data_IF_803241226118
#
_entry.id   IF_803241226118
#
_cell.length_a   1.000
_cell.length_b   1.000
_cell.length_c   1.000
_cell.angle_alpha   90.00
_cell.angle_beta   90.00
_cell.angle_gamma   90.00
#
_symmetry.space_group_name_H-M   'P 1'
#
loop_
_entity.id
_entity.type
_entity.pdbx_description
1 polymer ?
#
# COMPACT_ATOMS: atom_id res chain seq x y z
N UNK A 1 -1.49 -10.04 -14.50
CA UNK A 1 -1.11 -9.54 -13.31
C UNK A 1 -2.22 -8.46 -12.84
N UNK A 2 -2.29 -8.51 -11.43
CA UNK A 2 -3.06 -7.30 -11.05
C UNK A 2 -2.68 -6.43 -9.89
N UNK A 3 -3.17 -4.86 -10.35
CA UNK A 3 -2.72 -4.21 -9.32
C UNK A 3 -3.29 -3.12 -8.37
N UNK A 4 -3.21 -3.02 -7.04
CA UNK A 4 -4.21 -2.15 -6.78
C UNK A 4 -3.08 -1.12 -6.15
N UNK A 5 -4.33 0.49 -6.13
CA UNK A 5 -3.86 1.72 -5.95
C UNK A 5 -4.47 1.86 -4.45
N UNK A 6 -3.87 2.06 -3.44
CA UNK A 6 -4.37 3.05 -2.48
C UNK A 6 -3.63 3.88 -1.85
N UNK A 7 -5.33 4.96 -2.16
CA UNK A 7 -4.42 6.58 -1.71
C UNK A 7 -5.17 6.95 -0.63
N UNK A 8 -4.66 7.89 0.08
CA UNK A 8 -4.51 8.77 1.61
C UNK A 8 -4.37 9.55 1.38
N UNK A 9 -5.45 10.74 1.65
CA UNK A 9 -5.38 12.23 1.43
C UNK A 9 -6.52 12.53 2.77
N UNK A 10 -6.41 13.93 2.96
CA UNK A 10 -7.11 14.96 4.16
C UNK A 10 -6.63 14.48 5.95
N UNK A 11 -7.31 14.01 6.71
CA UNK A 11 -6.99 13.62 7.96
C UNK A 11 -6.30 12.88 8.06
N UNK A 12 -4.82 13.23 8.27
CA UNK A 12 -3.95 11.90 9.40
C UNK A 12 -3.09 11.23 8.08
N UNK A 13 -3.20 11.55 6.81
CA UNK A 13 -2.40 11.20 5.75
C UNK A 13 -0.90 11.35 5.86
N UNK A 14 -0.76 12.68 5.94
CA UNK A 14 0.73 12.97 6.51
C UNK A 14 1.31 12.21 7.03
N UNK A 15 0.57 12.28 8.30
CA UNK A 15 1.35 11.31 9.75
C UNK A 15 1.59 10.09 9.23
N UNK A 16 0.34 9.49 8.78
CA UNK A 16 0.72 7.56 8.05
C UNK A 16 1.97 7.67 7.79
N UNK A 17 2.30 8.70 6.80
CA UNK A 17 2.95 8.29 5.66
C UNK A 17 4.56 8.87 6.48
N UNK A 18 4.44 9.77 7.24
CA UNK A 18 5.87 9.88 8.18
C UNK A 18 5.98 8.29 8.97
N UNK A 19 5.05 7.39 9.28
CA UNK A 19 5.00 6.67 10.17
C UNK A 19 5.43 5.60 9.28
N UNK A 20 5.24 5.32 8.03
CA UNK A 20 5.39 4.71 6.90
C UNK A 20 6.59 4.31 6.35
N UNK A 21 7.18 5.77 5.95
CA UNK A 21 8.73 6.55 6.10
C UNK A 21 9.59 5.32 6.75
N UNK A 22 9.29 5.76 8.49
CA UNK A 22 10.36 5.34 8.88
C UNK A 22 10.37 4.00 9.55
N UNK A 23 9.54 3.48 8.62
CA UNK A 23 9.41 2.03 8.67
C UNK A 23 9.07 0.89 7.70
N UNK A 24 9.98 1.89 6.51
CA UNK A 24 9.50 1.13 5.30
C UNK A 24 10.07 -0.04 4.73
N UNK A 25 11.72 -0.27 5.79
CA UNK A 25 11.88 -1.81 5.97
C UNK A 25 10.76 -2.64 6.04
N UNK A 26 10.01 -2.64 7.07
CA UNK A 26 9.32 -3.45 7.61
C UNK A 26 8.32 -3.62 6.31
N UNK A 27 7.89 -2.64 5.84
CA UNK A 27 6.44 -2.66 4.94
C UNK A 27 7.42 -3.47 4.08
N UNK A 28 9.05 -3.31 3.20
CA UNK A 28 9.18 -3.78 2.38
C UNK A 28 9.17 -5.41 2.54
N UNK A 29 9.62 -5.76 3.79
CA UNK A 29 9.37 -7.36 4.33
C UNK A 29 8.11 -7.89 4.28
N UNK A 30 7.12 -7.02 4.80
CA UNK A 30 5.50 -8.19 4.41
C UNK A 30 5.05 -8.13 3.45
N UNK A 31 5.45 -6.99 2.62
CA UNK A 31 5.15 -6.88 1.04
C UNK A 31 5.50 -8.21 0.11
N UNK A 32 7.13 -8.41 0.45
CA UNK A 32 7.76 -9.09 -0.50
C UNK A 32 7.75 -10.38 -0.11
N UNK A 33 6.83 -10.77 1.20
CA UNK A 33 6.87 -12.26 1.88
C UNK A 33 5.39 -12.49 0.86
N UNK A 34 4.53 -12.07 0.41
CA UNK A 34 3.44 -12.14 -0.57
C UNK A 34 3.62 -13.05 -1.55
N UNK A 35 3.15 -14.39 -2.14
CA UNK A 35 3.33 -14.70 -2.87
C UNK A 35 2.65 -14.37 -4.45
N UNK A 36 3.72 -14.54 -5.49
CA UNK A 36 3.65 -13.55 -6.80
C UNK A 36 3.75 -12.00 -6.36
N UNK A 37 4.44 -11.53 -5.76
CA UNK A 37 5.19 -10.19 -5.59
C UNK A 37 5.60 -10.29 -6.60
N UNK A 38 5.41 -8.81 -7.50
CA UNK A 38 6.16 -8.31 -8.88
C UNK A 38 6.53 -6.91 -8.43
N UNK A 39 6.17 -6.05 -8.12
CA UNK A 39 6.34 -4.87 -7.78
C UNK A 39 5.40 -3.83 -6.72
N UNK A 40 6.53 -3.10 -5.99
CA UNK A 40 5.60 -1.82 -5.36
C UNK A 40 6.10 -0.69 -5.30
N UNK A 41 5.65 0.01 -5.02
CA UNK A 41 5.77 1.50 -4.82
C UNK A 41 4.83 2.09 -4.05
N UNK A 42 5.62 2.68 -2.87
CA UNK A 42 4.71 3.95 -1.97
C UNK A 42 5.45 5.29 -2.18
N UNK A 43 4.52 6.10 -2.21
CA UNK A 43 4.64 7.53 -3.21
C UNK A 43 4.14 8.60 -2.05
N UNK A 44 4.74 9.46 -1.57
CA UNK A 44 4.58 10.33 -0.69
C UNK A 44 3.98 11.27 -1.81
N UNK A 45 2.99 12.38 -1.73
CA UNK A 45 2.01 13.42 -2.21
C UNK A 45 2.58 14.64 -0.86
N UNK A 46 1.85 15.64 -1.54
CA UNK A 46 2.08 17.14 -0.88
C UNK A 46 0.83 16.59 0.03
N UNK A 47 -0.40 16.02 -0.22
CA UNK A 47 -1.76 15.64 1.10
C UNK A 47 -1.59 14.60 1.45
N UNK A 48 -0.84 13.65 1.04
CA UNK A 48 -0.52 12.19 1.62
C UNK A 48 0.35 11.40 1.13
N UNK A 49 -0.65 10.50 0.41
CA UNK A 49 0.05 9.62 -0.42
C UNK A 49 0.00 8.60 -1.07
N UNK A 50 0.14 7.54 -1.69
CA UNK A 50 -0.47 6.39 -2.35
C UNK A 50 0.31 5.27 -2.30
N UNK A 51 -0.06 4.55 -2.70
CA UNK A 51 0.83 2.89 -2.91
C UNK A 51 0.27 2.18 -4.19
N UNK A 52 1.27 1.56 -4.79
CA UNK A 52 1.13 1.06 -5.90
C UNK A 52 1.48 -0.47 -5.65
N UNK A 53 0.73 -1.62 -5.70
CA UNK A 53 0.86 -2.53 -5.59
C UNK A 53 0.81 -3.63 -6.62
N UNK A 54 1.73 -4.48 -7.41
CA UNK A 54 1.67 -4.98 -8.44
C UNK A 54 1.81 -6.39 -8.28
N UNK A 55 0.65 -8.09 -8.31
CA UNK A 55 1.16 -9.14 -7.85
C UNK A 55 0.30 -10.07 -9.27
N UNK A 56 0.92 -11.40 -9.22
CA UNK A 56 0.92 -11.88 -10.21
C UNK A 56 -0.48 -12.24 -10.43
N UNK A 57 -1.78 -11.96 -9.58
CA UNK A 57 -3.17 -12.85 -9.31
C UNK A 57 -3.67 -11.51 -8.23
N UNK A 58 -5.16 -11.86 -8.54
CA UNK A 58 -6.17 -10.88 -7.97
C UNK A 58 -5.60 -11.62 -6.11
N UNK A 59 -5.23 -12.72 -5.96
CA UNK A 59 -4.70 -12.97 -4.25
C UNK A 59 -3.81 -12.47 -3.65
N UNK A 60 -3.03 -12.08 -4.48
CA UNK A 60 -1.76 -11.15 -4.17
C UNK A 60 -2.24 -10.35 -3.76
N UNK A 61 -2.57 -9.30 -4.36
CA UNK A 61 -3.47 -8.30 -4.49
C UNK A 61 -4.12 -8.05 -3.21
N UNK A 62 -5.11 -8.55 -3.33
CA UNK A 62 -6.28 -8.70 -2.13
C UNK A 62 -5.22 -9.57 -0.46
N UNK A 63 -4.28 -10.01 -0.26
CA UNK A 63 -3.58 -10.08 0.52
C UNK A 63 -2.62 -9.05 0.67
N UNK A 64 -2.34 -8.09 0.35
CA UNK A 64 -1.43 -7.06 0.49
C UNK A 64 -2.18 -5.75 1.10
N UNK A 65 -3.59 -5.67 0.51
CA UNK A 65 -4.32 -4.83 1.18
C UNK A 65 -4.62 -5.36 2.62
N UNK A 66 -4.81 -6.46 2.72
CA UNK A 66 -5.21 -6.61 4.15
C UNK A 66 -3.94 -6.92 5.31
N UNK A 67 -2.74 -7.18 4.63
CA UNK A 67 -2.12 -7.28 5.48
C UNK A 67 -1.07 -5.38 5.76
N UNK A 68 -1.17 -4.93 4.89
CA UNK A 68 -1.21 -3.63 4.81
C UNK A 68 -2.23 -2.64 5.79
N UNK A 69 -3.71 -2.91 5.75
CA UNK A 69 -4.58 -2.91 6.86
C UNK A 69 -3.97 -3.15 8.39
N UNK A 70 -3.52 -4.15 8.34
CA UNK A 70 -3.04 -5.03 9.41
C UNK A 70 -2.02 -4.21 10.27
N UNK A 71 -0.82 -4.24 9.51
CA UNK A 71 0.39 -3.55 9.68
C UNK A 71 0.06 -1.99 10.36
N UNK A 72 -1.14 -0.92 9.57
CA UNK A 72 -1.31 -0.02 10.06
C UNK A 72 -1.96 0.36 11.15
N UNK A 73 -3.12 -0.57 11.39
CA UNK A 73 -3.97 -0.87 12.68
C UNK A 73 -2.77 -1.54 14.21
N UNK A 74 -1.93 -2.12 13.60
CA UNK A 74 -1.02 -1.99 14.77
C UNK A 74 0.49 -0.77 15.11
N UNK A 75 0.51 -0.45 13.83
CA UNK A 75 1.31 0.14 14.30
C UNK A 75 1.26 1.84 13.83
N UNK A 76 -0.05 1.91 13.29
CA UNK A 76 -0.48 3.66 12.84
C UNK A 76 -1.66 3.78 13.44
N UNK A 77 -2.24 3.20 14.60
CA UNK A 77 -3.67 2.81 14.36
C UNK A 77 -4.03 4.33 15.25
N UNK A 78 -3.07 4.76 16.05
CA UNK A 78 -3.16 6.08 16.91
C UNK A 78 -2.98 7.49 16.01
N UNK A 79 -3.05 7.27 14.43
CA UNK A 79 -2.74 8.45 14.15
C UNK A 79 -4.16 8.83 13.34
N UNK A 80 -5.04 8.18 13.45
CA UNK A 80 -6.45 8.23 12.60
C UNK A 80 -6.09 8.84 11.33
N UNK A 81 -5.76 8.01 10.82
CA UNK A 81 -6.04 8.66 9.08
C UNK A 81 -7.46 7.99 8.53
N UNK A 82 -7.78 8.97 7.37
CA UNK A 82 -9.30 8.65 6.89
C UNK A 82 -8.47 7.46 6.15
N UNK A 83 -9.66 6.41 6.11
CA UNK A 83 -9.33 4.81 4.81
C UNK A 83 -9.31 5.64 3.42
N UNK A 84 -8.32 4.50 2.96
CA UNK A 84 -7.58 4.77 1.37
C UNK A 84 -8.95 4.73 0.46
N UNK A 85 -8.75 5.50 -0.66
CA UNK A 85 -9.40 5.13 -1.75
C UNK A 85 -9.11 3.74 -2.53
N UNK A 86 -9.29 2.89 -2.75
CA UNK A 86 -8.54 1.68 -3.56
C UNK A 86 -9.43 2.10 -5.03
N UNK A 87 -8.46 1.33 -5.99
CA UNK A 87 -8.68 1.16 -7.44
C UNK A 87 -7.59 -0.06 -7.49
N UNK A 88 -8.51 -1.12 -8.42
CA UNK A 88 -8.12 -2.13 -8.84
C UNK A 88 -8.18 -2.72 -10.05
N UNK A 89 -7.17 -3.35 -10.85
CA UNK A 89 -7.28 -4.02 -11.87
C UNK A 89 -6.61 -4.83 -12.53
N UNK A 90 -6.92 -5.16 -13.80
CA UNK A 90 -5.80 -6.19 -14.45
C UNK A 90 -4.95 -5.22 -15.18
N UNK A 91 -3.94 -5.64 -15.13
CA UNK A 91 -2.77 -4.95 -16.09
C UNK A 91 -3.21 -5.26 -17.35
N UNK A 92 -3.01 -4.41 -18.26
CA UNK A 92 -3.55 -4.47 -19.72
C UNK A 92 -2.35 -4.41 -20.30
N UNK A 93 -1.30 -3.06 -19.96
CA UNK A 93 0.20 -3.24 -20.29
C UNK A 93 0.78 -3.22 -19.20
N UNK A 94 2.14 -4.14 -19.32
CA UNK A 94 3.37 -3.71 -18.29
C UNK A 94 5.01 -3.74 -19.01
N UNK A 95 5.12 -2.85 -18.74
CA UNK A 95 6.27 -2.71 -19.48
C UNK A 95 7.57 -2.25 -18.09
N UNK A 96 8.77 -2.35 -18.93
CA UNK A 96 9.80 -2.39 -17.80
C UNK A 96 10.88 -1.58 -18.05
#
# INVERSE_FOLDING_TARGET
MHTVVRTYSGKGAKELFDVLEKHAKDVEGIIRSIRGFVSYSLVRTSDGGFSVSVFQDKAGTDESVRKARDWISQNAGNVGANPPAVAEGLNILQLK
#
